data_IF_928673984017
#
_entry.id   IF_928673984017
#
_cell.length_a   1.000
_cell.length_b   1.000
_cell.length_c   1.000
_cell.angle_alpha   90.00
_cell.angle_beta   90.00
_cell.angle_gamma   90.00
#
_symmetry.space_group_name_H-M   'P 1'
#
loop_
_entity.id
_entity.type
_entity.pdbx_description
1 polymer ?
#
# COMPACT_ATOMS: atom_id res chain seq x y z
N UNK A 1 -4.76 -4.81 9.23
CA UNK A 1 -5.52 -4.12 8.13
C UNK A 1 -4.89 -4.40 6.75
N UNK A 2 -5.72 -3.98 6.15
CA UNK A 2 -4.52 -4.37 4.68
C UNK A 2 -4.26 -2.97 3.98
N UNK A 3 -2.74 -3.48 3.41
CA UNK A 3 -2.11 -1.94 2.53
C UNK A 3 -2.37 -2.83 1.28
N UNK A 4 -2.50 -1.23 0.54
CA UNK A 4 -2.42 -2.07 -1.11
C UNK A 4 -2.01 -0.59 -1.19
N UNK A 5 -1.06 -0.82 -2.32
CA UNK A 5 -0.25 -0.10 -3.44
C UNK A 5 -0.27 0.01 -4.54
N UNK A 6 -0.28 1.10 -5.54
CA UNK A 6 -0.51 1.11 -6.88
C UNK A 6 -0.07 2.47 -7.20
N UNK A 7 0.60 1.53 -8.87
CA UNK A 7 1.41 3.45 -9.58
C UNK A 7 0.37 3.21 -10.27
N UNK A 8 0.30 5.09 -10.74
CA UNK A 8 -0.08 5.66 -11.47
C UNK A 8 -1.73 6.01 -11.15
N UNK A 9 -2.58 5.01 -10.90
CA UNK A 9 -3.71 5.18 -9.85
C UNK A 9 -4.33 5.05 -8.77
N UNK A 10 -5.55 4.77 -8.20
CA UNK A 10 -5.81 4.59 -6.66
C UNK A 10 -5.82 3.04 -6.76
N UNK A 11 -5.58 2.38 -5.61
CA UNK A 11 -5.58 0.40 -6.12
C UNK A 11 -7.39 0.56 -5.24
N UNK A 12 -7.62 -0.59 -6.48
CA UNK A 12 -8.96 -1.23 -5.54
C UNK A 12 -8.87 -2.59 -5.10
N UNK A 13 -9.73 -2.90 -4.30
CA UNK A 13 -9.42 -4.18 -3.56
C UNK A 13 -9.41 -5.50 -4.69
N UNK A 14 -9.25 -5.17 -5.80
CA UNK A 14 -9.23 -6.28 -6.99
C UNK A 14 -7.84 -5.98 -7.53
N UNK A 15 -7.68 -4.71 -7.77
CA UNK A 15 -6.38 -3.75 -8.47
C UNK A 15 -5.65 -3.51 -7.61
N UNK A 16 -4.29 -3.96 -7.14
CA UNK A 16 -3.45 -3.56 -6.92
C UNK A 16 -1.75 -4.09 -7.35
N UNK A 17 -0.62 -3.09 -7.11
CA UNK A 17 0.75 -3.36 -7.11
C UNK A 17 1.30 -4.79 -5.85
N UNK A 18 0.96 -4.51 -4.70
CA UNK A 18 1.12 -4.71 -3.67
C UNK A 18 0.10 -5.03 -2.63
N UNK A 19 -0.19 -6.16 -2.10
CA UNK A 19 -0.59 -6.67 -1.29
C UNK A 19 0.06 -7.49 -0.32
N UNK A 20 0.90 -7.45 0.66
CA UNK A 20 1.43 -8.92 1.21
C UNK A 20 0.60 -9.17 2.43
N UNK A 21 0.28 -10.49 1.86
CA UNK A 21 -1.06 -11.48 2.18
C UNK A 21 -0.55 -11.73 3.81
N UNK A 22 -0.09 -11.01 4.50
CA UNK A 22 0.75 -10.93 5.85
C UNK A 22 -0.61 -10.84 6.97
N UNK A 23 -0.94 -11.67 7.92
CA UNK A 23 -1.59 -11.59 9.00
C UNK A 23 -1.42 -10.52 9.93
N UNK A 24 -2.18 -9.53 10.02
CA UNK A 24 -1.62 -8.39 11.17
C UNK A 24 -1.91 -6.80 10.33
N UNK A 25 -1.55 -6.02 11.42
CA UNK A 25 -1.70 -4.20 10.25
C UNK A 25 -0.39 -3.87 10.19
N UNK A 26 0.55 -5.04 10.25
CA UNK A 26 2.16 -4.45 9.65
C UNK A 26 2.51 -5.47 9.03
N UNK A 27 2.26 -4.16 7.64
CA UNK A 27 2.55 -4.86 6.43
C UNK A 27 3.60 -4.31 5.54
N UNK A 28 4.49 -4.79 4.93
CA UNK A 28 5.04 -3.72 4.34
C UNK A 28 5.26 -4.38 2.56
N UNK A 29 5.51 -3.27 2.04
CA UNK A 29 5.35 -3.79 0.49
C UNK A 29 6.71 -3.07 -0.02
N UNK A 30 7.58 -4.35 -0.48
CA UNK A 30 8.82 -3.77 -1.33
C UNK A 30 8.79 -3.47 -2.92
N UNK A 31 8.49 -2.59 -3.03
CA UNK A 31 8.27 -2.62 -5.14
C UNK A 31 9.15 -1.98 -5.42
N UNK A 32 9.63 -2.46 -6.85
CA UNK A 32 10.71 -1.27 -7.36
C UNK A 32 9.41 -0.54 -8.90
N UNK A 33 9.51 0.89 -8.67
CA UNK A 33 9.18 1.58 -9.51
C UNK A 33 9.15 1.32 -10.67
N UNK A 34 7.75 0.91 -10.98
CA UNK A 34 7.94 0.66 -12.96
C UNK A 34 8.52 1.91 -13.95
N UNK A 35 9.11 2.18 -14.64
CA UNK A 35 9.50 2.75 -15.58
C UNK A 35 8.17 3.39 -16.33
N UNK A 36 8.28 4.92 -16.22
CA UNK A 36 7.37 5.86 -16.74
C UNK A 36 6.20 6.36 -15.77
N UNK A 37 6.42 5.59 -14.29
CA UNK A 37 5.71 5.78 -13.48
C UNK A 37 6.43 6.69 -12.18
N UNK A 38 5.65 7.75 -12.39
CA UNK A 38 5.88 9.04 -11.41
C UNK A 38 4.84 9.35 -9.97
N UNK A 39 4.44 8.32 -9.84
CA UNK A 39 2.95 8.36 -9.11
C UNK A 39 2.80 6.85 -8.26
N UNK A 40 2.95 7.09 -6.80
CA UNK A 40 2.11 5.76 -5.82
C UNK A 40 1.01 6.21 -5.04
N UNK A 41 0.20 5.13 -5.46
CA UNK A 41 -1.55 5.37 -4.62
C UNK A 41 -1.05 4.14 -3.31
N UNK A 42 -1.05 4.90 -2.15
CA UNK A 42 -1.07 3.67 -1.07
C UNK A 42 -2.74 4.14 -0.53
N UNK A 43 -3.26 2.69 -0.15
CA UNK A 43 -4.42 2.28 0.56
C UNK A 43 -4.86 2.07 1.70
N UNK A 44 -4.82 2.59 2.63
CA UNK A 44 -5.65 1.70 4.12
C UNK A 44 -6.07 0.93 3.97
N UNK A 45 -7.01 -0.24 4.93
CA UNK A 45 -8.31 -0.49 4.69
C UNK A 45 -8.52 -1.40 6.64
N UNK A 46 -9.18 -0.47 7.09
CA UNK A 46 -9.30 -1.08 8.23
C UNK A 46 -10.34 -2.40 8.02
N UNK A 47 -10.65 -3.31 8.87
CA UNK A 47 -11.51 -4.01 8.99
C UNK A 47 -12.53 -4.44 10.35
N UNK A 48 -12.01 -3.18 11.30
CA UNK A 48 -13.12 -3.19 12.53
C UNK A 48 -14.22 -1.74 12.05
N UNK A 49 -15.24 -1.93 12.73
CA UNK A 49 -15.99 -0.73 12.67
C UNK A 49 -15.77 0.31 14.28
N UNK A 50 -14.58 0.31 14.46
CA UNK A 50 -13.83 0.88 15.83
C UNK A 50 -12.85 1.96 15.10
N UNK A 51 -12.70 2.88 15.52
CA UNK A 51 -11.97 4.25 15.06
C UNK A 51 -10.21 3.31 15.46
N UNK A 52 -9.48 3.23 14.43
CA UNK A 52 -8.12 2.42 14.33
C UNK A 52 -6.93 3.53 13.82
N UNK A 53 -5.94 3.86 14.81
CA UNK A 53 -4.97 4.52 14.04
C UNK A 53 -3.75 3.90 13.69
N UNK A 54 -3.49 4.24 12.41
CA UNK A 54 -2.75 3.31 11.57
C UNK A 54 -1.41 4.20 11.27
N UNK A 55 -0.32 3.79 11.34
CA UNK A 55 1.17 4.17 11.59
C UNK A 55 1.67 3.69 9.64
N UNK A 56 1.91 4.90 8.79
CA UNK A 56 2.20 4.22 7.53
C UNK A 56 3.71 5.23 7.13
N UNK A 57 4.48 4.32 7.23
CA UNK A 57 5.78 4.33 6.40
C UNK A 57 6.02 4.46 5.15
N UNK A 58 6.46 5.62 4.33
CA UNK A 58 7.28 5.11 3.02
C UNK A 58 8.38 5.41 2.81
N UNK A 59 9.18 4.51 2.44
CA UNK A 59 10.74 4.43 1.92
C UNK A 59 10.82 4.29 0.75
N UNK A 60 11.13 5.33 0.10
CA UNK A 60 11.62 5.70 -1.65
C UNK A 60 13.20 5.74 -1.32
N UNK A 61 14.02 5.15 -2.23
CA UNK A 61 15.43 5.20 -2.66
C UNK A 61 15.35 5.36 -4.00
N UNK A 62 16.04 6.80 -4.44
CA UNK A 62 15.65 6.67 -5.81
C UNK A 62 16.70 6.19 -6.49
N UNK A 63 16.99 6.06 -7.69
CA UNK A 63 18.59 5.46 -8.46
C UNK A 63 19.35 6.24 -8.17
#
# INVERSE_FOLDING_TARGET
ADLYVRFGAQPTTTTYNCRPYLTGSNETCDLTVPSGQTQAYIGVRGYSSATSSYNLTVTWTGP
#
